data_IF_669835864896
#
_entry.id   IF_669835864896
#
_cell.length_a   1.000
_cell.length_b   1.000
_cell.length_c   1.000
_cell.angle_alpha   90.00
_cell.angle_beta   90.00
_cell.angle_gamma   90.00
#
_symmetry.space_group_name_H-M   'P 1'
#
loop_
_entity.id
_entity.type
_entity.pdbx_description
1 polymer ?
#
# COMPACT_ATOMS: atom_id res chain seq x y z
N UNK A 1 -17.74 54.73 -7.08
CA UNK A 1 -19.06 55.12 -6.35
C UNK A 1 -20.27 53.92 -6.08
N UNK A 2 -20.13 53.43 -4.73
CA UNK A 2 -21.08 51.88 -4.18
C UNK A 2 -22.05 52.23 -3.47
N UNK A 3 -22.83 51.84 -4.17
CA UNK A 3 -24.61 51.85 -3.52
C UNK A 3 -24.28 50.46 -2.29
N UNK A 4 -24.55 51.79 -0.92
CA UNK A 4 -24.98 50.17 0.23
C UNK A 4 -26.41 50.44 0.46
N UNK A 5 -26.86 49.01 0.67
CA UNK A 5 -28.00 48.84 0.58
C UNK A 5 -28.35 48.31 2.12
N UNK A 6 -28.87 49.26 2.51
CA UNK A 6 -29.34 48.96 4.35
C UNK A 6 -30.66 48.44 4.29
N UNK A 7 -30.59 47.13 4.76
CA UNK A 7 -32.03 46.72 4.71
C UNK A 7 -32.21 46.39 6.41
N UNK A 8 -32.77 47.14 6.40
CA UNK A 8 -33.99 47.57 8.03
C UNK A 8 -34.66 46.93 8.39
N UNK A 9 -34.06 45.61 8.93
CA UNK A 9 -34.95 44.47 9.78
C UNK A 9 -36.14 44.30 10.77
N UNK A 10 -37.61 45.33 10.58
CA UNK A 10 -37.74 45.04 11.86
C UNK A 10 -38.66 44.10 12.71
N UNK A 11 -38.11 44.46 13.66
CA UNK A 11 -37.89 42.72 14.31
C UNK A 11 -39.39 43.13 15.24
N UNK A 12 -41.05 42.58 14.89
CA UNK A 12 -41.99 42.43 15.29
C UNK A 12 -41.96 41.14 16.44
N UNK A 13 -41.94 41.27 17.89
CA UNK A 13 -41.83 39.83 18.33
C UNK A 13 -43.38 39.78 18.54
N UNK A 14 -43.38 38.95 17.90
CA UNK A 14 -44.99 37.74 18.37
C UNK A 14 -44.58 36.89 19.23
N UNK A 15 -44.93 36.50 20.30
CA UNK A 15 -45.29 35.68 21.44
C UNK A 15 -45.90 34.34 20.80
N UNK A 16 -45.09 33.38 19.74
CA UNK A 16 -45.83 32.05 19.76
C UNK A 16 -45.57 31.09 20.78
N UNK A 17 -46.54 30.68 21.03
CA UNK A 17 -46.77 29.22 22.16
C UNK A 17 -45.86 28.20 21.77
N UNK A 18 -44.73 28.03 22.73
CA UNK A 18 -44.02 27.34 23.05
C UNK A 18 -44.07 25.66 22.83
N UNK A 19 -43.88 25.02 21.92
CA UNK A 19 -44.06 23.53 21.78
C UNK A 19 -43.44 22.82 20.73
N UNK A 20 -43.10 23.67 19.68
CA UNK A 20 -42.98 22.99 18.41
C UNK A 20 -41.15 22.95 17.75
N UNK A 21 -40.36 24.11 18.18
CA UNK A 21 -38.99 23.92 18.04
C UNK A 21 -38.02 22.65 18.34
N UNK A 22 -38.75 22.02 19.34
CA UNK A 22 -38.38 20.50 19.77
C UNK A 22 -38.22 19.58 18.86
N UNK A 23 -39.52 19.86 18.51
CA UNK A 23 -39.98 18.35 17.72
C UNK A 23 -39.21 18.89 16.51
N UNK A 24 -39.20 20.08 15.90
CA UNK A 24 -38.72 19.92 13.86
C UNK A 24 -37.24 19.75 14.47
N UNK A 25 -36.01 20.40 15.08
CA UNK A 25 -35.26 19.55 15.55
C UNK A 25 -34.80 18.10 15.97
N UNK A 26 -35.87 17.63 16.27
CA UNK A 26 -35.12 15.99 16.77
C UNK A 26 -35.57 15.55 15.60
N UNK A 27 -36.76 15.99 14.69
CA UNK A 27 -36.71 14.60 13.01
C UNK A 27 -35.97 15.56 12.14
N UNK A 28 -35.55 16.91 12.01
CA UNK A 28 -34.59 16.88 11.31
C UNK A 28 -32.82 16.29 12.06
N UNK A 29 -32.51 16.10 13.26
CA UNK A 29 -31.48 15.23 13.37
C UNK A 29 -31.77 13.79 13.19
N UNK A 30 -32.87 13.17 13.32
CA UNK A 30 -33.41 12.12 12.77
C UNK A 30 -33.37 11.43 11.25
N UNK A 31 -33.26 12.74 10.52
CA UNK A 31 -33.52 12.26 9.00
C UNK A 31 -31.42 12.57 8.42
N UNK A 32 -30.68 13.07 9.60
CA UNK A 32 -29.28 12.95 9.27
C UNK A 32 -28.47 11.89 9.95
N UNK A 33 -29.08 11.42 10.51
CA UNK A 33 -28.73 9.56 10.71
C UNK A 33 -29.03 8.32 9.72
N UNK A 34 -30.25 8.88 9.02
CA UNK A 34 -30.17 7.88 7.93
C UNK A 34 -29.70 8.00 6.57
N UNK A 35 -28.64 8.65 6.65
CA UNK A 35 -28.08 9.40 4.96
C UNK A 35 -26.89 7.84 4.60
N UNK A 36 -27.82 7.46 3.45
CA UNK A 36 -26.41 6.53 3.27
C UNK A 36 -25.15 6.17 3.05
N UNK A 37 -25.18 7.57 2.42
CA UNK A 37 -23.62 7.82 2.49
C UNK A 37 -22.48 7.64 3.51
N UNK A 38 -23.12 7.56 4.59
CA UNK A 38 -22.57 8.04 5.86
C UNK A 38 -22.04 6.26 6.48
N UNK A 39 -23.05 5.44 6.07
CA UNK A 39 -22.99 4.00 6.37
C UNK A 39 -21.83 3.41 5.53
N UNK A 40 -21.76 3.49 4.19
CA UNK A 40 -20.70 2.78 3.15
C UNK A 40 -19.11 3.88 3.71
N UNK A 41 -19.31 4.88 3.68
CA UNK A 41 -17.98 5.15 4.51
C UNK A 41 -17.31 5.02 5.43
N UNK A 42 -18.33 4.61 6.56
CA UNK A 42 -18.18 3.84 7.71
C UNK A 42 -17.79 2.31 7.32
N UNK A 43 -18.62 1.69 6.37
CA UNK A 43 -17.74 0.29 5.97
C UNK A 43 -16.75 0.22 5.41
N UNK A 44 -16.35 1.59 4.44
CA UNK A 44 -14.70 1.56 4.35
C UNK A 44 -13.85 1.77 5.27
N UNK A 45 -14.29 1.91 5.83
CA UNK A 45 -13.29 2.96 7.63
C UNK A 45 -13.18 1.56 7.78
N UNK A 46 -14.12 0.45 8.24
CA UNK A 46 -14.15 -0.98 9.40
C UNK A 46 -13.59 -1.61 7.89
N UNK A 47 -13.42 -1.91 6.61
CA UNK A 47 -12.79 -2.25 5.79
C UNK A 47 -10.72 -2.26 5.89
N UNK A 48 -10.54 -1.12 6.21
CA UNK A 48 -9.50 -0.67 6.55
C UNK A 48 -8.81 -0.92 7.59
N UNK A 49 -9.82 -0.53 8.68
CA UNK A 49 -9.18 -1.21 9.71
C UNK A 49 -8.54 -2.53 10.23
N UNK A 50 -10.16 -2.92 9.84
CA UNK A 50 -9.89 -4.88 9.37
C UNK A 50 -8.51 -5.34 8.34
N UNK A 51 -8.09 -4.51 7.62
CA UNK A 51 -7.02 -4.64 6.75
C UNK A 51 -5.60 -4.43 7.77
N UNK A 52 -5.90 -3.27 7.97
CA UNK A 52 -4.48 -2.82 8.70
C UNK A 52 -3.71 -3.81 10.02
N UNK A 53 -5.37 -4.12 10.64
CA UNK A 53 -4.81 -4.94 11.96
C UNK A 53 -4.62 -6.60 11.67
N UNK A 54 -4.88 -6.98 10.30
CA UNK A 54 -4.22 -8.17 9.84
C UNK A 54 -2.57 -7.59 9.24
N UNK A 55 -2.77 -6.64 8.71
CA UNK A 55 -0.98 -6.18 8.41
C UNK A 55 0.31 -6.04 9.30
N UNK A 56 -0.60 -5.41 10.45
CA UNK A 56 0.06 -5.54 11.85
C UNK A 56 0.77 -6.53 12.40
N UNK A 57 -0.77 -7.98 12.42
CA UNK A 57 -0.67 -8.85 13.03
C UNK A 57 0.62 -9.88 12.29
N UNK A 58 0.57 -9.39 10.74
CA UNK A 58 1.41 -10.45 10.19
C UNK A 58 3.04 -10.15 10.13
N UNK A 59 2.74 -8.13 10.38
CA UNK A 59 4.63 -7.72 10.44
C UNK A 59 5.09 -8.56 12.20
N UNK A 60 3.97 -8.63 13.19
CA UNK A 60 4.17 -8.86 14.07
C UNK A 60 5.00 -10.37 14.09
N UNK A 61 3.62 -11.33 13.61
CA UNK A 61 4.74 -12.81 13.51
C UNK A 61 5.79 -12.56 12.54
N UNK A 62 5.89 -12.16 11.46
CA UNK A 62 7.40 -11.84 10.55
C UNK A 62 8.44 -11.85 11.71
N UNK A 63 8.22 -10.44 12.34
CA UNK A 63 9.38 -10.14 13.35
C UNK A 63 9.87 -11.37 14.38
N UNK A 64 8.73 -11.98 15.10
CA UNK A 64 8.99 -12.89 15.34
C UNK A 64 9.87 -14.33 15.52
N UNK A 65 9.24 -14.66 13.61
CA UNK A 65 10.16 -15.63 13.02
C UNK A 65 11.35 -15.40 12.85
N UNK A 66 11.95 -13.70 12.66
CA UNK A 66 12.60 -13.81 11.92
C UNK A 66 13.51 -13.83 13.38
N UNK A 67 13.10 -13.51 14.82
CA UNK A 67 14.00 -13.78 16.11
C UNK A 67 13.83 -14.91 16.24
N UNK A 68 13.00 -15.95 16.50
CA UNK A 68 13.65 -16.84 16.54
C UNK A 68 14.20 -17.73 15.42
N UNK A 69 14.09 -17.40 14.15
CA UNK A 69 14.82 -17.79 13.22
C UNK A 69 16.60 -17.79 13.32
N UNK A 70 17.09 -17.21 14.10
CA UNK A 70 18.79 -16.82 14.60
C UNK A 70 19.13 -17.99 15.04
N UNK A 71 17.79 -19.24 15.36
CA UNK A 71 18.27 -20.58 15.57
C UNK A 71 18.12 -22.06 15.19
N UNK A 72 17.01 -21.77 14.21
CA UNK A 72 16.31 -22.36 13.45
C UNK A 72 16.37 -22.43 11.91
N UNK A 73 16.49 -23.63 10.71
CA UNK A 73 16.34 -23.79 9.83
C UNK A 73 15.18 -23.05 8.62
N UNK A 74 15.50 -22.53 7.51
CA UNK A 74 14.91 -21.69 6.46
C UNK A 74 13.42 -22.32 6.59
N UNK A 75 12.67 -23.70 6.54
CA UNK A 75 11.35 -24.54 6.62
C UNK A 75 10.29 -23.76 7.65
N UNK A 76 10.93 -23.25 8.31
CA UNK A 76 9.92 -23.02 9.76
C UNK A 76 9.17 -21.87 9.32
N UNK A 77 10.13 -20.56 8.87
CA UNK A 77 9.79 -19.52 8.94
C UNK A 77 8.72 -19.16 7.56
N UNK A 78 8.85 -20.01 6.47
CA UNK A 78 7.93 -20.40 5.21
C UNK A 78 6.84 -20.71 5.68
N UNK A 79 6.34 -21.38 6.68
CA UNK A 79 4.98 -21.71 6.72
C UNK A 79 4.52 -20.98 8.07
N UNK A 80 4.69 -19.89 8.69
CA UNK A 80 4.40 -19.31 9.88
C UNK A 80 4.03 -17.83 9.31
N UNK A 81 4.66 -17.77 8.58
CA UNK A 81 4.78 -16.05 7.34
C UNK A 81 3.47 -16.05 6.60
N UNK A 82 3.89 -16.96 5.67
CA UNK A 82 3.04 -16.95 5.00
C UNK A 82 1.24 -17.64 4.94
N UNK A 83 0.76 -18.02 5.72
CA UNK A 83 -0.27 -18.61 6.20
C UNK A 83 -1.56 -17.54 7.26
N UNK A 84 -0.73 -17.13 7.60
CA UNK A 84 -1.23 -16.47 9.60
C UNK A 84 -2.47 -15.65 9.22
N UNK A 85 -2.70 -15.06 8.58
CA UNK A 85 -3.65 -13.73 8.09
C UNK A 85 -4.50 -13.16 7.36
N UNK A 86 -4.61 -14.64 6.45
CA UNK A 86 -5.17 -14.59 5.30
C UNK A 86 -6.77 -14.37 5.46
N UNK A 87 -7.20 -14.60 6.63
CA UNK A 87 -8.62 -14.26 6.97
C UNK A 87 -8.89 -13.17 7.21
N UNK A 88 -7.98 -12.24 8.09
CA UNK A 88 -8.03 -10.71 8.05
C UNK A 88 -8.11 -10.42 6.86
N UNK A 89 -7.58 -10.24 5.70
CA UNK A 89 -7.87 -10.11 5.02
C UNK A 89 -8.83 -10.31 3.72
N UNK A 90 -8.89 -11.28 3.83
CA UNK A 90 -10.37 -12.02 3.49
C UNK A 90 -11.76 -11.36 4.13
N UNK A 91 -11.83 -11.00 5.44
CA UNK A 91 -12.81 -10.35 5.96
C UNK A 91 -13.08 -8.74 5.50
N UNK A 92 -11.57 -8.24 5.47
CA UNK A 92 -11.57 -6.94 4.35
C UNK A 92 -12.74 -7.23 3.26
N UNK A 93 -12.03 -7.50 2.48
CA UNK A 93 -12.46 -8.27 0.98
C UNK A 93 -14.44 -8.05 0.88
N UNK A 94 -14.41 -9.10 2.36
CA UNK A 94 -16.15 -9.39 2.70
C UNK A 94 -16.63 -8.30 2.36
N UNK A 95 -16.02 -7.15 3.74
CA UNK A 95 -16.90 -6.02 3.58
C UNK A 95 -17.06 -5.01 2.92
N UNK A 96 -16.19 -5.09 1.95
CA UNK A 96 -16.04 -4.44 0.69
C UNK A 96 -16.70 -4.77 -0.17
N UNK A 97 -17.23 -5.98 -0.16
CA UNK A 97 -18.41 -6.74 -1.34
C UNK A 97 -19.41 -5.63 -0.82
N UNK A 98 -19.64 -5.79 0.43
CA UNK A 98 -21.12 -4.80 0.77
C UNK A 98 -21.84 -3.94 0.86
N UNK A 99 -20.33 -3.24 0.10
CA UNK A 99 -20.53 -1.60 -0.13
C UNK A 99 -21.31 -1.68 -1.66
N UNK A 100 -22.58 -0.31 -1.85
CA UNK A 100 -22.98 0.29 -2.99
C UNK A 100 -21.61 0.86 -3.63
N UNK A 101 -21.19 0.73 -4.91
CA UNK A 101 -20.13 1.40 -5.73
C UNK A 101 -20.81 2.58 -6.47
N UNK A 102 -21.88 2.72 -6.79
CA UNK A 102 -22.79 3.92 -7.02
C UNK A 102 -22.37 4.74 -5.89
N UNK A 103 -22.63 4.58 -4.50
CA UNK A 103 -22.77 5.54 -3.28
C UNK A 103 -21.41 6.09 -3.25
N UNK A 104 -20.25 5.40 -3.10
CA UNK A 104 -19.34 5.73 -3.39
C UNK A 104 -18.43 6.38 -4.42
N UNK A 105 -18.62 6.03 -5.78
CA UNK A 105 -18.94 7.02 -6.92
C UNK A 105 -18.66 8.20 -6.58
N UNK A 106 -20.42 8.48 -6.57
CA UNK A 106 -20.67 10.02 -6.01
C UNK A 106 -20.39 10.66 -4.56
N UNK A 107 -19.77 10.24 -4.04
CA UNK A 107 -18.88 10.66 -2.67
C UNK A 107 -17.11 10.74 -3.21
N UNK A 108 -16.79 10.51 -4.02
CA UNK A 108 -15.36 10.72 -4.40
C UNK A 108 -14.68 9.28 -4.12
N UNK A 109 -14.87 8.42 -3.83
CA UNK A 109 -14.23 6.95 -2.69
C UNK A 109 -14.23 6.13 -3.02
N UNK A 110 -14.76 5.75 -4.16
CA UNK A 110 -15.15 4.23 -5.17
C UNK A 110 -13.34 4.40 -5.56
N UNK A 111 -12.41 5.21 -6.09
CA UNK A 111 -11.17 4.68 -6.40
C UNK A 111 -10.09 3.98 -4.94
N UNK A 112 -10.51 4.74 -4.18
CA UNK A 112 -9.67 4.26 -2.49
C UNK A 112 -10.49 2.55 -1.71
N UNK A 113 -11.72 2.46 -2.60
CA UNK A 113 -12.09 1.16 -2.19
C UNK A 113 -11.20 0.20 -2.79
N UNK A 114 -11.24 0.57 -4.46
CA UNK A 114 -10.70 -0.50 -5.19
C UNK A 114 -9.12 -0.24 -5.16
N UNK A 115 -8.61 0.40 -4.37
CA UNK A 115 -7.13 0.16 -4.23
C UNK A 115 -7.29 -0.82 -2.79
N UNK A 116 -7.60 -0.56 -2.03
CA UNK A 116 -7.95 -1.76 -0.66
C UNK A 116 -8.14 -2.95 -1.14
N UNK A 117 -9.45 -2.77 -2.10
CA UNK A 117 -9.35 -4.50 -2.72
C UNK A 117 -7.95 -5.29 -3.44
N UNK A 118 -7.94 -4.07 -4.64
CA UNK A 118 -6.10 -4.80 -4.82
C UNK A 118 -5.62 -5.02 -3.93
N UNK A 119 -4.94 -4.12 -2.85
CA UNK A 119 -4.30 -4.86 -2.31
C UNK A 119 -4.31 -5.97 -1.08
N UNK A 120 -5.51 -6.20 -0.79
CA UNK A 120 -6.79 -7.50 -0.31
C UNK A 120 -6.12 -8.77 -1.10
N UNK A 121 -6.44 -8.34 -2.47
CA UNK A 121 -5.86 -9.64 -3.57
C UNK A 121 -4.54 -9.95 -3.42
N UNK A 122 -3.62 -9.05 -3.59
CA UNK A 122 -2.50 -8.74 -3.45
C UNK A 122 -1.73 -9.67 -2.35
N UNK A 123 -2.18 -9.16 -1.28
CA UNK A 123 -2.34 -10.23 0.08
C UNK A 123 -2.51 -12.00 0.21
N UNK A 124 -3.66 -11.95 -0.83
CA UNK A 124 -4.25 -13.06 -0.73
C UNK A 124 -3.50 -14.15 -2.29
N UNK A 125 -2.26 -13.17 -2.41
CA UNK A 125 -2.05 -13.67 -3.18
C UNK A 125 -3.15 -14.20 -4.54
N UNK A 126 -3.66 -13.20 -5.08
CA UNK A 126 -4.76 -13.59 -5.98
C UNK A 126 -4.13 -12.21 -7.16
N UNK A 127 -2.75 -12.31 -7.44
CA UNK A 127 -2.44 -11.34 -8.19
C UNK A 127 -3.16 -10.92 -9.46
N UNK A 128 -3.39 -11.53 -10.52
CA UNK A 128 -4.52 -11.23 -11.86
C UNK A 128 -5.43 -10.06 -11.28
N UNK A 129 -6.14 -10.89 -9.82
CA UNK A 129 -7.45 -9.96 -9.67
C UNK A 129 -6.46 -8.66 -9.35
N UNK A 130 -5.71 -8.83 -8.41
CA UNK A 130 -5.29 -7.38 -7.94
C UNK A 130 -4.33 -6.52 -8.97
N UNK A 131 -3.84 -7.24 -10.22
CA UNK A 131 -3.73 -6.29 -11.00
C UNK A 131 -4.66 -5.31 -11.71
N UNK A 132 -5.94 -6.24 -11.80
CA UNK A 132 -6.91 -5.95 -12.63
C UNK A 132 -7.78 -4.82 -11.96
N UNK A 133 -8.19 -5.00 -10.57
CA UNK A 133 -8.55 -3.67 -9.45
C UNK A 133 -7.76 -2.48 -9.32
N UNK A 134 -6.39 -3.37 -9.48
CA UNK A 134 -5.33 -1.67 -9.23
C UNK A 134 -5.65 -1.00 -10.78
N UNK A 135 -6.07 -1.07 -11.67
CA UNK A 135 -5.68 -0.88 -13.06
C UNK A 135 -7.22 0.42 -13.04
N UNK A 136 -8.26 -0.82 -12.55
CA UNK A 136 -9.28 -0.21 -12.54
C UNK A 136 -9.61 1.05 -11.30
N UNK A 137 -8.87 1.10 -9.91
CA UNK A 137 -8.42 2.20 -9.16
C UNK A 137 -7.50 3.52 -10.04
N UNK A 138 -6.59 2.84 -10.59
CA UNK A 138 -6.05 4.08 -11.45
C UNK A 138 -6.67 4.69 -12.70
N UNK A 139 -7.74 3.73 -13.02
CA UNK A 139 -8.45 4.99 -14.28
C UNK A 139 -9.70 6.01 -12.91
N UNK A 140 -9.63 5.80 -12.10
CA UNK A 140 -10.02 6.85 -10.77
C UNK A 140 -9.24 7.50 -10.00
N UNK A 141 -7.79 8.04 -11.12
CA UNK A 141 -6.99 8.48 -10.32
C UNK A 141 -7.57 9.87 -9.31
N UNK A 142 -8.51 10.96 -10.07
CA UNK A 142 -9.14 11.78 -9.31
C UNK A 142 -9.86 11.65 -7.81
N UNK A 143 -10.63 10.53 -7.68
CA UNK A 143 -10.72 9.76 -6.38
C UNK A 143 -9.81 9.18 -5.31
N UNK A 144 -8.08 8.77 -5.77
CA UNK A 144 -7.40 8.38 -5.50
C UNK A 144 -6.66 9.25 -4.55
N UNK A 145 -7.04 9.32 -2.93
CA UNK A 145 -5.89 9.62 -1.76
C UNK A 145 -4.48 9.15 -2.24
N UNK A 146 -3.93 10.74 -1.99
CA UNK A 146 -2.45 10.55 -2.46
C UNK A 146 -1.77 9.13 -1.79
N UNK A 147 -2.25 8.99 -0.94
CA UNK A 147 -1.36 7.41 -0.51
C UNK A 147 -1.56 6.42 -0.86
N UNK A 148 -3.26 6.24 -1.61
CA UNK A 148 -3.38 4.95 -2.75
C UNK A 148 -3.02 5.00 -3.63
N UNK A 149 -2.92 6.12 -4.53
CA UNK A 149 -2.05 6.38 -5.76
C UNK A 149 -0.61 5.84 -5.77
N UNK A 150 0.30 6.16 -4.69
CA UNK A 150 1.69 6.10 -4.39
C UNK A 150 1.28 3.88 -4.29
N UNK A 151 0.60 3.27 -3.20
CA UNK A 151 0.33 2.27 -2.97
C UNK A 151 -0.25 1.24 -4.63
N UNK A 152 -1.17 1.54 -5.39
CA UNK A 152 -1.49 0.97 -6.42
C UNK A 152 -0.45 1.48 -7.46
N UNK A 153 0.31 2.29 -7.71
CA UNK A 153 1.12 2.38 -8.62
C UNK A 153 2.43 1.39 -8.50
N UNK A 154 2.46 1.30 -6.97
CA UNK A 154 3.81 0.37 -6.77
C UNK A 154 3.31 -1.21 -6.54
N UNK A 155 1.65 -1.20 -6.86
CA UNK A 155 1.29 -2.85 -6.53
C UNK A 155 1.83 -3.84 -7.74
N UNK A 156 1.92 -3.15 -9.06
CA UNK A 156 3.12 -4.30 -10.17
C UNK A 156 4.33 -5.06 -9.64
N UNK A 157 5.32 -4.05 -8.85
CA UNK A 157 6.44 -4.48 -8.41
C UNK A 157 6.35 -4.85 -7.06
N UNK A 158 5.26 -4.67 -6.27
CA UNK A 158 5.14 -5.81 -5.06
C UNK A 158 4.94 -7.13 -5.68
N UNK A 159 4.17 -6.84 -6.39
CA UNK A 159 3.50 -8.21 -6.93
C UNK A 159 4.69 -9.55 -7.86
N UNK A 160 5.60 -8.58 -8.95
CA UNK A 160 6.64 -9.07 -9.29
C UNK A 160 7.81 -9.65 -8.61
N UNK A 161 8.09 -8.64 -7.04
CA UNK A 161 8.77 -9.50 -6.43
C UNK A 161 8.32 -10.52 -5.57
N UNK A 162 7.30 -10.70 -4.91
CA UNK A 162 6.65 -11.73 -4.43
C UNK A 162 6.85 -12.98 -5.41
N UNK A 163 6.40 -12.92 -6.23
CA UNK A 163 6.68 -14.16 -7.59
C UNK A 163 8.17 -14.20 -7.85
N UNK A 164 8.86 -14.06 -8.00
CA UNK A 164 10.34 -14.05 -7.85
C UNK A 164 10.99 -14.57 -6.31
N UNK A 165 10.33 -14.45 -5.47
CA UNK A 165 10.82 -14.68 -4.15
C UNK A 165 10.49 -15.74 -3.76
N UNK A 166 8.55 -16.36 -4.63
CA UNK A 166 8.28 -17.51 -4.28
C UNK A 166 9.12 -18.57 -5.26
N UNK A 167 9.52 -18.27 -6.49
CA UNK A 167 10.15 -19.07 -7.17
C UNK A 167 11.45 -19.41 -6.66
N UNK A 168 12.19 -18.35 -6.23
CA UNK A 168 13.46 -18.99 -5.10
C UNK A 168 13.21 -19.66 -4.05
N UNK A 169 12.05 -19.84 -3.99
CA UNK A 169 11.63 -20.35 -2.66
C UNK A 169 11.82 -22.05 -3.00
N UNK A 170 10.73 -22.45 -4.29
CA UNK A 170 11.10 -23.60 -4.69
C UNK A 170 11.82 -23.83 -5.29
N UNK A 171 13.09 -23.39 -5.61
CA UNK A 171 14.26 -23.66 -6.38
C UNK A 171 14.32 -23.63 -7.74
N UNK A 172 13.65 -22.57 -8.11
CA UNK A 172 13.77 -22.46 -9.59
C UNK A 172 15.29 -21.80 -9.82
N UNK A 173 15.68 -22.17 -11.21
CA UNK A 173 17.16 -21.98 -11.60
C UNK A 173 16.88 -21.62 -12.74
N UNK A 174 16.07 -21.16 -13.81
CA UNK A 174 15.99 -19.95 -14.52
C UNK A 174 16.12 -18.53 -14.00
N UNK A 175 17.21 -18.33 -13.57
CA UNK A 175 17.88 -16.84 -13.33
C UNK A 175 17.22 -15.80 -14.18
N UNK A 176 17.56 -16.13 -15.74
CA UNK A 176 16.93 -14.96 -16.68
C UNK A 176 15.39 -14.73 -16.34
N UNK A 177 14.65 -15.25 -15.92
CA UNK A 177 12.63 -15.30 -15.20
C UNK A 177 12.84 -14.54 -13.67
N UNK A 178 13.90 -15.13 -13.25
CA UNK A 178 14.18 -14.14 -11.84
C UNK A 178 14.53 -12.87 -12.03
N UNK A 179 15.53 -12.45 -12.64
CA UNK A 179 16.22 -11.24 -13.04
C UNK A 179 15.37 -10.53 -13.44
N UNK A 180 14.47 -10.80 -14.46
CA UNK A 180 14.06 -10.38 -15.68
C UNK A 180 12.66 -9.64 -14.52
N UNK A 181 11.97 -10.14 -13.98
CA UNK A 181 11.16 -10.12 -12.67
C UNK A 181 11.38 -8.85 -11.88
N UNK A 182 12.96 -8.56 -11.44
CA UNK A 182 13.46 -7.55 -10.21
C UNK A 182 13.67 -6.54 -10.93
N UNK A 183 14.53 -6.66 -11.77
CA UNK A 183 15.36 -5.65 -12.74
C UNK A 183 14.99 -5.52 -14.16
N UNK A 184 14.65 -6.80 -14.89
CA UNK A 184 14.48 -6.05 -16.33
C UNK A 184 15.70 -6.95 -17.05
N UNK A 185 15.61 -6.82 -18.81
CA UNK A 185 16.36 -7.88 -19.52
C UNK A 185 17.36 -6.42 -19.90
N UNK A 186 16.71 -5.25 -19.74
CA UNK A 186 17.36 -3.95 -20.20
C UNK A 186 16.87 -3.37 -19.23
N UNK A 187 17.91 -2.10 -19.02
CA UNK A 187 17.71 -1.05 -18.07
C UNK A 187 16.14 -0.14 -18.40
N UNK A 188 15.71 -0.02 -19.70
CA UNK A 188 14.94 0.63 -20.17
C UNK A 188 13.69 0.38 -19.83
N UNK A 189 13.80 -1.36 -19.64
CA UNK A 189 12.28 -2.13 -19.79
C UNK A 189 11.64 -1.71 -17.95
N UNK A 190 10.46 -1.54 -18.59
CA UNK A 190 9.89 -0.61 -16.92
C UNK A 190 8.77 -1.59 -16.44
N UNK A 191 8.85 -2.58 -16.97
CA UNK A 191 7.34 -3.73 -16.59
C UNK A 191 8.66 -4.95 -15.26
N UNK A 192 9.22 -4.38 -14.17
CA UNK A 192 9.92 -5.38 -13.48
C UNK A 192 9.85 -4.24 -12.17
N UNK A 193 10.34 -5.28 -10.94
CA UNK A 193 10.14 -5.05 -9.90
C UNK A 193 10.47 -3.40 -9.27
N UNK A 194 11.77 -3.71 -9.81
CA UNK A 194 12.37 -2.47 -9.19
C UNK A 194 12.36 -1.19 -10.01
N UNK A 195 11.67 -0.95 -10.87
CA UNK A 195 11.41 -0.09 -11.45
C UNK A 195 9.64 0.58 -11.07
N UNK A 196 9.09 0.06 -10.98
CA UNK A 196 7.78 -0.10 -10.17
C UNK A 196 7.89 0.67 -8.75
N UNK A 197 8.85 0.64 -7.79
CA UNK A 197 9.06 0.58 -6.44
C UNK A 197 9.53 1.93 -6.43
N UNK A 198 10.78 2.24 -6.97
CA UNK A 198 11.75 3.03 -7.19
C UNK A 198 10.68 3.99 -7.82
N UNK A 199 9.99 4.19 -8.78
CA UNK A 199 8.92 5.87 -9.40
C UNK A 199 8.24 5.89 -8.13
N UNK A 200 7.41 4.76 -7.69
CA UNK A 200 6.08 4.86 -6.47
C UNK A 200 7.39 5.67 -5.28
N UNK A 201 8.58 5.46 -4.81
CA UNK A 201 9.31 5.92 -3.82
C UNK A 201 9.42 7.27 -4.20
N UNK A 202 10.42 7.33 -5.54
CA UNK A 202 10.74 8.52 -5.64
C UNK A 202 9.17 9.95 -6.03
N UNK A 203 8.52 9.19 -6.17
CA UNK A 203 7.51 10.13 -6.03
C UNK A 203 6.75 10.91 -4.48
N UNK A 204 6.66 9.62 -4.08
CA UNK A 204 6.64 10.02 -2.20
C UNK A 204 7.51 10.64 -2.03
N UNK A 205 8.71 10.62 -2.25
CA UNK A 205 9.48 11.50 -1.21
C UNK A 205 9.51 12.95 -2.32
N UNK A 206 9.33 13.32 -3.59
CA UNK A 206 9.36 13.91 -3.89
C UNK A 206 7.76 15.00 -2.79
N UNK A 207 7.01 14.67 -2.53
CA UNK A 207 5.93 15.10 -2.04
C UNK A 207 6.18 14.96 -0.45
N UNK A 208 7.38 14.61 0.41
CA UNK A 208 7.83 14.18 1.67
C UNK A 208 6.80 12.91 2.57
N UNK A 209 5.98 12.38 1.86
CA UNK A 209 5.18 11.09 1.90
C UNK A 209 5.57 10.48 2.70
N UNK A 210 4.77 9.52 4.23
CA UNK A 210 5.40 8.95 5.07
C UNK A 210 5.56 7.25 4.48
N UNK A 211 4.98 7.12 3.58
CA UNK A 211 5.26 5.86 2.87
C UNK A 211 6.56 5.93 1.49
N UNK A 212 7.37 7.01 1.72
CA UNK A 212 8.30 6.94 1.47
C UNK A 212 9.29 5.78 1.87
N UNK A 213 9.78 6.01 3.06
CA UNK A 213 10.71 4.55 4.11
C UNK A 213 10.25 3.38 3.26
N UNK A 214 8.89 3.19 3.73
CA UNK A 214 8.18 1.79 3.04
C UNK A 214 8.45 1.20 1.81
N UNK A 215 8.73 1.80 0.95
CA UNK A 215 8.82 1.78 -0.26
C UNK A 215 9.96 1.51 -0.80
N UNK A 216 10.91 2.80 -0.02
CA UNK A 216 12.16 2.15 -0.42
C UNK A 216 12.70 0.81 0.11
N UNK A 217 12.38 0.15 1.34
CA UNK A 217 12.78 -0.87 1.79
C UNK A 217 12.26 -1.87 0.68
N UNK A 218 10.78 -1.72 0.45
CA UNK A 218 10.14 -2.62 -0.53
C UNK A 218 11.43 -2.24 -1.91
N UNK A 219 11.71 -2.06 -1.96
CA UNK A 219 13.19 -1.70 -3.38
C UNK A 219 14.18 -2.26 -2.76
N UNK A 220 14.77 -2.13 -1.93
CA UNK A 220 16.04 -3.11 -1.19
C UNK A 220 15.70 -4.31 -1.43
N UNK A 221 14.51 -4.80 -1.35
CA UNK A 221 13.94 -6.42 -0.47
C UNK A 221 14.15 -6.49 -2.23
N UNK A 222 13.72 -6.44 -3.00
CA UNK A 222 14.01 -6.63 -4.77
C UNK A 222 15.15 -6.66 -5.33
N UNK A 223 16.15 -5.61 -4.33
CA UNK A 223 17.73 -5.42 -4.76
C UNK A 223 18.36 -6.92 -4.66
N UNK A 224 17.82 -7.25 -3.10
CA UNK A 224 18.63 -8.39 -2.13
C UNK A 224 17.74 -9.87 -2.92
N UNK A 225 16.52 -10.33 -3.16
CA UNK A 225 16.30 -10.99 -3.83
C UNK A 225 17.42 -11.39 -5.05
N UNK A 226 17.55 -10.36 -5.88
CA UNK A 226 18.59 -9.71 -7.29
C UNK A 226 19.93 -10.53 -6.79
N UNK A 227 20.41 -9.86 -5.95
CA UNK A 227 21.50 -10.78 -5.71
C UNK A 227 21.89 -11.98 -4.76
N UNK A 228 20.75 -12.45 -4.27
CA UNK A 228 20.38 -13.72 -3.74
C UNK A 228 20.32 -14.51 -4.78
N UNK A 229 19.81 -14.26 -6.03
CA UNK A 229 19.95 -15.31 -6.98
C UNK A 229 21.09 -15.10 -8.08
N UNK A 230 22.18 -14.19 -7.85
CA UNK A 230 23.00 -14.07 -8.87
C UNK A 230 24.44 -14.93 -8.01
N UNK A 231 24.10 -14.84 -6.52
CA UNK A 231 25.61 -15.10 -5.79
C UNK A 231 25.54 -16.48 -6.10
N UNK A 232 24.90 -17.63 -6.88
CA UNK A 232 25.47 -18.94 -7.58
C UNK A 232 25.63 -19.15 -9.00
N UNK A 233 25.65 -17.81 -9.67
CA UNK A 233 26.12 -17.94 -10.91
C UNK A 233 27.71 -17.34 -11.28
N UNK A 234 28.60 -18.22 -12.64
CA UNK A 234 29.98 -17.69 -12.91
C UNK A 234 29.80 -16.10 -13.44
N UNK A 235 30.94 -15.16 -12.68
CA UNK A 235 30.74 -13.49 -12.81
C UNK A 235 30.83 -12.97 -14.15
N UNK A 236 31.12 -13.88 -15.50
CA UNK A 236 31.09 -13.17 -16.54
C UNK A 236 30.09 -12.32 -17.07
N UNK A 237 28.94 -12.04 -16.53
CA UNK A 237 28.08 -11.52 -17.31
C UNK A 237 27.56 -10.24 -16.24
N UNK A 238 27.73 -10.00 -15.06
CA UNK A 238 27.21 -9.41 -13.97
C UNK A 238 28.25 -7.73 -13.68
N UNK A 239 29.25 -7.71 -13.89
CA UNK A 239 30.02 -6.55 -13.81
C UNK A 239 29.51 -5.18 -13.68
N UNK A 240 28.83 -4.86 -14.77
CA UNK A 240 28.15 -3.99 -15.08
C UNK A 240 26.84 -3.41 -14.75
N UNK A 241 26.12 -4.93 -14.65
CA UNK A 241 24.80 -4.11 -13.88
C UNK A 241 24.48 -4.01 -12.41
N UNK A 242 25.39 -4.84 -11.75
CA UNK A 242 26.12 -4.31 -10.51
C UNK A 242 26.61 -2.93 -9.80
N UNK A 243 27.04 -2.42 -10.64
CA UNK A 243 27.59 -0.74 -10.52
C UNK A 243 26.53 0.14 -10.36
N UNK A 244 25.03 -0.06 -11.17
CA UNK A 244 23.82 0.71 -11.08
C UNK A 244 22.87 0.44 -9.68
N UNK A 245 23.10 -0.94 -9.80
CA UNK A 245 22.13 -1.37 -8.62
C UNK A 245 23.02 -1.11 -6.99
N UNK A 246 24.22 -1.13 -7.16
CA UNK A 246 25.07 -0.36 -5.70
C UNK A 246 24.71 0.90 -5.76
N UNK A 247 24.59 1.65 -6.72
CA UNK A 247 24.61 3.04 -6.76
C UNK A 247 23.05 3.07 -6.19
N UNK A 248 22.36 2.59 -6.56
CA UNK A 248 21.01 2.82 -5.80
C UNK A 248 20.31 2.04 -4.48
N UNK A 249 21.24 1.41 -4.15
CA UNK A 249 21.57 0.99 -2.51
C UNK A 249 21.56 1.59 -1.16
N UNK A 250 23.17 2.71 -2.36
CA UNK A 250 23.29 3.22 -1.06
C UNK A 250 22.49 4.44 -1.64
N UNK A 251 21.75 4.74 -2.33
CA UNK A 251 20.54 5.98 -2.08
C UNK A 251 19.60 5.81 -1.19
N UNK A 252 19.15 4.82 -1.50
CA UNK A 252 17.99 3.67 -0.52
C UNK A 252 18.83 3.80 1.12
N UNK A 253 19.55 3.48 1.36
CA UNK A 253 20.51 3.50 2.37
C UNK A 253 20.46 4.88 2.88
N UNK A 254 20.69 5.82 2.20
CA UNK A 254 20.66 7.09 2.85
C UNK A 254 19.01 8.24 3.04
N UNK A 255 18.22 7.36 2.39
CA UNK A 255 16.49 7.94 2.66
C UNK A 255 16.27 7.46 3.40
N UNK A 256 16.41 5.92 4.29
CA UNK A 256 16.19 5.62 5.73
C UNK A 256 16.65 5.99 6.67
N UNK A 257 17.63 6.94 6.52
CA UNK A 257 19.41 7.22 7.46
C UNK A 257 17.86 8.78 7.24
N UNK A 258 18.08 9.36 6.46
CA UNK A 258 17.10 10.39 6.75
C UNK A 258 15.53 10.25 6.96
N UNK A 259 14.83 9.62 7.52
CA UNK A 259 13.90 8.82 8.04
C UNK A 259 13.98 8.54 9.16
N UNK A 260 14.83 8.48 9.63
CA UNK A 260 14.96 8.33 11.29
C UNK A 260 14.62 6.58 11.10
N UNK A 261 14.81 6.03 10.46
CA UNK A 261 14.73 4.17 10.58
C UNK A 261 15.68 3.83 11.32
N UNK A 262 15.44 3.21 12.14
CA UNK A 262 16.18 2.70 13.33
C UNK A 262 17.78 2.16 12.61
N UNK A 263 18.89 2.86 13.03
CA UNK A 263 19.93 2.39 12.85
C UNK A 263 20.27 0.75 12.45
N UNK A 264 19.79 0.09 13.22
CA UNK A 264 20.32 -1.34 13.59
C UNK A 264 19.43 -2.06 12.18
N UNK A 265 17.86 -1.56 11.60
CA UNK A 265 17.85 -1.67 10.46
C UNK A 265 18.20 -1.40 9.75
N UNK A 266 19.25 -0.51 9.22
CA UNK A 266 19.91 0.01 8.04
C UNK A 266 21.55 -0.54 8.23
N UNK A 267 22.21 -0.87 9.46
CA UNK A 267 23.07 -1.94 9.69
C UNK A 267 22.83 -3.58 8.79
N UNK A 268 21.49 -3.66 9.23
CA UNK A 268 21.43 -5.01 8.58
C UNK A 268 21.62 -4.92 6.84
N UNK A 269 20.89 -3.83 6.84
CA UNK A 269 20.75 -3.68 5.35
C UNK A 269 22.26 -3.71 4.33
N UNK A 270 22.91 -2.87 5.39
CA UNK A 270 24.69 -3.08 4.90
C UNK A 270 24.83 -4.39 4.85
N UNK A 271 25.14 -5.08 5.84
CA UNK A 271 25.31 -6.49 6.49
C UNK A 271 25.08 -7.28 4.91
N UNK A 272 23.39 -7.34 4.71
CA UNK A 272 22.84 -8.21 3.44
C UNK A 272 23.64 -7.86 1.99
N UNK A 273 24.28 -6.53 2.19
CA UNK A 273 24.55 -5.98 0.30
C UNK A 273 26.73 -6.48 0.88
N UNK A 274 26.81 -6.58 1.99
CA UNK A 274 28.34 -6.79 1.95
C UNK A 274 28.78 -4.63 1.77
N UNK A 275 28.26 -4.26 2.50
CA UNK A 275 28.81 -2.80 2.76
C UNK A 275 29.24 -2.22 4.33
#
# INVERSE_FOLDING_TARGET
MMMMIMLTLGSKARRCRGGTPVLVLALALATLTACPSIRDASRLRDAQDTFSAAAEQENEQTFAALRAASSATDDLFDRIVIGANRTGYQSALDQLGEIDDEQLRADGLLGSKLALEALCAWRLKRYETALSVAENAAALSDQLQPRDQLLVAALPGLILNDEAFAWMQAGETDFIKIRNHLVGPDPQDRRNAVYYLSAAATKAQSTGHPLTAYLASCELIALKNYFSATSGLDHEGIEGFGQVHAQRVMTLLGWLEAADVQSADIDQWKAAFGL
#
